data_IF_735485235810
#
_entry.id   IF_735485235810
#
_cell.length_a   1.000
_cell.length_b   1.000
_cell.length_c   1.000
_cell.angle_alpha   90.00
_cell.angle_beta   90.00
_cell.angle_gamma   90.00
#
_symmetry.space_group_name_H-M   'P 1'
#
loop_
_entity.id
_entity.type
_entity.pdbx_description
1 polymer ?
#
# COMPACT_ATOMS: atom_id res chain seq x y z
N UNK A 1 10.37 4.04 15.79
CA UNK A 1 10.22 5.22 14.94
C UNK A 1 9.28 5.37 14.01
N UNK A 2 9.51 6.71 13.72
CA UNK A 2 8.43 7.16 12.53
C UNK A 2 7.91 6.69 11.16
N UNK A 3 7.24 6.21 11.05
CA UNK A 3 7.10 5.13 9.67
C UNK A 3 6.82 6.22 8.32
N UNK A 4 7.49 6.61 7.32
CA UNK A 4 7.01 7.22 6.09
C UNK A 4 6.72 6.41 4.94
N UNK A 5 5.00 7.15 5.00
CA UNK A 5 4.69 6.22 4.07
C UNK A 5 4.34 7.50 2.49
N UNK A 6 5.04 7.11 1.51
CA UNK A 6 5.10 8.11 0.20
C UNK A 6 4.01 7.31 -0.66
N UNK A 7 2.91 8.48 -1.17
CA UNK A 7 2.70 8.16 -2.56
C UNK A 7 2.68 9.18 -3.37
N UNK A 8 1.66 8.39 -4.36
CA UNK A 8 1.35 9.50 -5.72
C UNK A 8 0.38 10.79 -5.42
N UNK A 9 0.22 11.85 -5.65
CA UNK A 9 -0.87 12.88 -5.66
C UNK A 9 -2.12 12.23 -5.52
N UNK A 10 -2.52 11.33 -6.59
CA UNK A 10 -4.18 10.72 -6.92
C UNK A 10 -4.41 10.06 -5.72
N UNK A 11 -3.22 9.11 -5.32
CA UNK A 11 -3.66 8.13 -4.19
C UNK A 11 -3.33 8.90 -2.80
N UNK A 12 -2.97 9.79 -2.57
CA UNK A 12 -2.65 10.47 -1.13
C UNK A 12 -3.90 10.95 -0.45
N UNK A 13 -5.22 11.13 -1.31
CA UNK A 13 -6.19 11.78 -0.48
C UNK A 13 -6.83 10.66 -0.03
N UNK A 14 -6.86 9.23 -0.95
CA UNK A 14 -7.54 7.73 -0.61
C UNK A 14 -6.94 7.43 0.98
N UNK A 15 -5.04 7.25 0.53
CA UNK A 15 -4.19 6.73 1.54
C UNK A 15 -4.58 8.04 3.24
N UNK A 16 -4.59 9.12 2.95
CA UNK A 16 -4.95 10.04 3.85
C UNK A 16 -6.05 10.04 4.87
N UNK A 17 -7.12 9.71 3.93
CA UNK A 17 -8.50 9.55 4.51
C UNK A 17 -8.40 8.25 5.03
N UNK A 18 -7.66 6.87 4.79
CA UNK A 18 -7.23 5.45 5.63
C UNK A 18 -6.75 5.73 6.49
N UNK A 19 -5.89 6.84 6.50
CA UNK A 19 -4.89 6.71 7.68
C UNK A 19 -5.75 7.18 8.65
N UNK A 20 -6.45 8.10 8.76
CA UNK A 20 -7.12 9.13 9.40
C UNK A 20 -8.57 8.26 9.88
N UNK A 21 -9.06 7.59 9.16
CA UNK A 21 -9.94 6.09 9.87
C UNK A 21 -9.41 5.00 10.70
N UNK A 22 -8.27 4.77 10.73
CA UNK A 22 -7.53 3.70 11.31
C UNK A 22 -6.78 4.76 12.42
N UNK A 23 -6.28 5.97 12.41
CA UNK A 23 -6.03 6.51 13.60
C UNK A 23 -6.59 6.94 14.78
N UNK A 24 -6.47 6.34 15.82
CA UNK A 24 -6.85 6.96 17.27
C UNK A 24 -6.99 8.40 17.60
N UNK A 25 -6.26 8.82 17.06
CA UNK A 25 -6.16 10.22 17.02
C UNK A 25 -5.49 11.46 15.55
N UNK A 26 -5.76 12.14 15.23
CA UNK A 26 -5.60 12.68 13.47
C UNK A 26 -4.45 13.29 14.13
N UNK A 27 -3.81 13.97 15.38
CA UNK A 27 -2.69 14.63 15.30
C UNK A 27 -1.27 13.58 15.03
N UNK A 28 -1.94 12.10 15.31
CA UNK A 28 -0.33 11.10 15.21
C UNK A 28 0.14 10.99 13.42
N UNK A 29 -1.00 11.62 12.75
CA UNK A 29 -1.25 11.57 10.98
C UNK A 29 -0.60 12.58 11.18
N UNK A 30 1.16 12.75 9.91
CA UNK A 30 1.17 14.09 9.78
C UNK A 30 1.61 14.06 8.01
N UNK A 31 1.42 14.55 7.55
CA UNK A 31 1.28 14.82 5.95
C UNK A 31 2.88 15.32 6.09
N UNK A 32 3.64 15.05 4.73
CA UNK A 32 4.62 15.66 4.60
C UNK A 32 4.96 15.50 3.05
N UNK A 33 4.89 16.94 2.28
CA UNK A 33 5.04 17.37 1.29
C UNK A 33 6.25 17.35 0.54
N UNK A 34 7.12 17.03 -0.17
CA UNK A 34 8.13 17.10 -1.17
C UNK A 34 8.17 17.03 -2.65
N UNK A 35 8.24 18.29 -2.92
CA UNK A 35 7.91 18.57 -4.50
C UNK A 35 6.50 17.85 -4.84
N UNK A 36 6.46 17.03 -6.13
CA UNK A 36 5.47 16.35 -6.32
C UNK A 36 4.96 15.15 -5.33
N UNK A 37 5.81 14.56 -4.34
CA UNK A 37 5.25 13.56 -3.96
C UNK A 37 4.43 13.96 -2.38
N UNK A 38 3.40 13.33 -2.06
CA UNK A 38 3.26 13.44 -1.13
C UNK A 38 3.47 12.48 -0.13
N UNK A 39 3.69 12.48 1.27
CA UNK A 39 4.25 11.27 2.17
C UNK A 39 3.64 11.63 3.50
N UNK A 40 3.56 10.53 4.50
CA UNK A 40 2.98 10.26 5.21
C UNK A 40 3.55 9.76 6.37
N UNK A 41 3.84 10.64 7.55
CA UNK A 41 4.41 10.32 8.73
C UNK A 41 3.62 9.75 9.87
N UNK A 42 3.75 8.74 10.28
CA UNK A 42 2.79 8.20 10.96
C UNK A 42 3.78 7.36 11.64
N UNK A 43 2.45 6.83 12.73
CA UNK A 43 3.17 5.73 14.17
C UNK A 43 3.73 4.55 13.70
N UNK A 44 4.74 3.43 14.15
CA UNK A 44 4.47 1.85 13.29
C UNK A 44 4.00 1.19 13.32
N UNK A 45 3.01 1.70 14.62
CA UNK A 45 1.73 0.77 14.90
C UNK A 45 0.34 1.03 13.64
N UNK A 46 0.11 2.11 13.14
CA UNK A 46 -0.57 2.49 11.85
C UNK A 46 -0.07 2.31 11.14
N UNK A 47 1.26 2.39 10.60
CA UNK A 47 2.12 1.78 9.67
C UNK A 47 1.89 0.45 9.23
N UNK A 48 1.95 -0.45 10.26
CA UNK A 48 1.75 -2.19 10.08
C UNK A 48 0.46 -2.11 10.20
N UNK A 49 -0.49 -1.28 10.78
CA UNK A 49 -2.05 -1.80 10.32
C UNK A 49 -2.55 -1.31 8.78
N UNK A 50 -2.36 -0.41 8.25
CA UNK A 50 -1.97 0.24 6.90
C UNK A 50 -1.42 -1.17 5.92
N UNK A 51 -0.26 -1.70 6.27
CA UNK A 51 0.42 -2.35 5.55
C UNK A 51 0.20 -3.50 5.67
N UNK A 52 -0.51 -4.24 6.81
CA UNK A 52 -1.77 -5.36 6.82
C UNK A 52 -3.03 -5.48 5.52
N UNK A 53 -3.30 -3.60 5.85
CA UNK A 53 -4.40 -3.58 4.93
C UNK A 53 -3.83 -3.76 3.38
N UNK A 54 -3.22 -2.99 3.06
CA UNK A 54 -2.47 -2.68 1.73
C UNK A 54 -1.99 -4.20 1.15
N UNK A 55 -1.72 -5.43 2.04
CA UNK A 55 -1.09 -6.61 1.29
C UNK A 55 -2.46 -6.72 0.75
N UNK A 56 -2.41 -7.07 -0.49
CA UNK A 56 -3.31 -7.68 -1.48
C UNK A 56 -3.24 -8.76 -0.95
N UNK A 57 -4.82 -8.98 -0.40
CA UNK A 57 -4.80 -10.98 -0.48
C UNK A 57 -4.21 -11.41 -1.24
N UNK A 58 -2.65 -11.80 -0.99
CA UNK A 58 -2.38 -12.73 -2.42
C UNK A 58 -2.95 -13.86 -2.47
N UNK A 59 -3.75 -14.00 -3.20
CA UNK A 59 -5.01 -14.75 -3.66
C UNK A 59 -3.38 -15.99 -3.95
N UNK A 60 -3.90 -16.85 -2.72
CA UNK A 60 -2.83 -17.95 -3.19
C UNK A 60 -2.83 -18.64 -4.06
N UNK A 61 -1.44 -18.26 -4.39
CA UNK A 61 -0.83 -18.68 -5.89
C UNK A 61 -1.41 -20.01 -6.21
N UNK A 62 -2.43 -19.66 -7.07
CA UNK A 62 -2.98 -20.82 -8.03
C UNK A 62 -2.28 -21.22 -9.37
N UNK A 63 -0.98 -21.84 -9.15
CA UNK A 63 0.05 -22.51 -9.75
C UNK A 63 0.16 -22.16 -11.29
N UNK A 64 1.13 -21.59 -11.45
CA UNK A 64 1.60 -20.94 -12.94
C UNK A 64 1.48 -22.44 -13.58
N UNK A 65 1.01 -22.78 -14.52
CA UNK A 65 0.76 -23.91 -15.00
C UNK A 65 1.83 -23.61 -15.97
N UNK A 66 3.25 -24.29 -15.85
CA UNK A 66 4.55 -24.21 -17.23
C UNK A 66 3.77 -24.09 -18.44
N UNK A 67 4.18 -23.19 -19.61
CA UNK A 67 3.84 -23.47 -20.85
C UNK A 67 4.75 -24.91 -21.41
N UNK A 68 3.74 -25.56 -22.28
CA UNK A 68 3.65 -26.49 -22.85
C UNK A 68 3.50 -26.49 -24.43
N UNK A 69 4.46 -26.23 -25.19
CA UNK A 69 4.60 -25.61 -26.74
C UNK A 69 4.25 -26.97 -27.60
N UNK A 70 3.06 -27.01 -28.05
CA UNK A 70 2.88 -28.05 -29.05
C UNK A 70 2.35 -27.62 -30.34
N UNK A 71 3.12 -27.35 -31.16
CA UNK A 71 3.39 -27.58 -32.39
C UNK A 71 3.50 -28.98 -32.44
N UNK A 72 2.17 -29.48 -33.10
CA UNK A 72 2.59 -30.33 -34.48
C UNK A 72 1.49 -30.81 -35.17
N UNK A 73 1.81 -30.65 -36.45
CA UNK A 73 0.90 -30.96 -37.86
C UNK A 73 0.03 -32.27 -37.84
N UNK A 74 -1.05 -32.44 -38.65
CA UNK A 74 -1.54 -33.48 -38.54
C UNK A 74 -2.63 -33.09 -39.21
#
# INVERSE_FOLDING_TARGET
>A
MPTILADNADHAAQLAKLLLDEADDPADVKTVTSGSTIAFDVPDSLAEAITKLAEPKKAPAKKAAPKAPAKTEG
#
